data_IF_627382049477
#
_entry.id   IF_627382049477
#
_cell.length_a   1.000
_cell.length_b   1.000
_cell.length_c   1.000
_cell.angle_alpha   90.00
_cell.angle_beta   90.00
_cell.angle_gamma   90.00
#
_symmetry.space_group_name_H-M   'P 1'
#
loop_
_entity.id
_entity.type
_entity.pdbx_description
1 polymer ?
#
# COMPACT_ATOMS: atom_id res chain seq x y z
N UNK A 1 -7.16 26.44 12.49
CA UNK A 1 -6.52 26.00 10.79
C UNK A 1 -6.39 24.45 11.46
N UNK A 2 -7.28 23.59 11.36
CA UNK A 2 -7.27 21.90 11.00
C UNK A 2 -5.77 21.53 10.80
N UNK A 3 -4.90 21.15 11.31
CA UNK A 3 -3.84 20.45 10.82
C UNK A 3 -4.17 19.15 10.01
N UNK A 4 -3.78 19.18 9.10
CA UNK A 4 -4.34 17.72 8.33
C UNK A 4 -3.49 17.01 8.73
N UNK A 5 -3.38 16.35 9.34
CA UNK A 5 -2.08 15.33 10.15
C UNK A 5 -2.10 14.14 9.43
N UNK A 6 -3.40 13.80 8.77
CA UNK A 6 -3.63 12.57 7.61
C UNK A 6 -2.49 12.90 6.38
N UNK A 7 -2.65 14.08 5.93
CA UNK A 7 -1.24 14.23 4.98
C UNK A 7 -0.43 13.65 5.08
N UNK A 8 0.43 13.21 6.23
CA UNK A 8 1.80 12.88 7.11
C UNK A 8 1.77 11.51 6.64
N UNK A 9 0.17 10.98 7.71
CA UNK A 9 0.32 9.35 7.39
C UNK A 9 0.19 9.08 5.96
N UNK A 10 -0.38 9.34 5.25
CA UNK A 10 -0.69 8.72 3.86
C UNK A 10 0.34 8.62 3.05
N UNK A 11 1.44 9.80 3.55
CA UNK A 11 2.61 10.39 2.66
C UNK A 11 3.76 9.23 3.00
N UNK A 12 3.54 8.72 4.42
CA UNK A 12 4.22 7.97 4.74
C UNK A 12 4.35 5.82 4.34
N UNK A 13 3.14 5.92 4.42
CA UNK A 13 2.48 4.79 4.42
C UNK A 13 2.70 4.45 2.27
N UNK A 14 2.19 5.40 1.67
CA UNK A 14 2.68 5.53 0.51
C UNK A 14 3.72 5.39 -0.20
N UNK A 15 4.72 6.25 0.81
CA UNK A 15 6.43 5.51 0.38
C UNK A 15 6.39 4.33 0.93
N UNK A 16 5.92 3.68 1.91
CA UNK A 16 6.27 2.15 2.55
C UNK A 16 5.67 0.94 0.93
N UNK A 17 4.42 1.52 0.82
CA UNK A 17 3.42 0.86 -0.46
C UNK A 17 4.39 0.97 -1.74
N UNK A 18 5.74 1.49 -2.33
CA UNK A 18 6.40 2.01 -2.62
C UNK A 18 7.20 0.83 -3.22
N UNK A 19 7.80 0.63 -1.60
CA UNK A 19 9.20 -0.12 -1.79
C UNK A 19 10.31 1.22 -1.40
N UNK A 20 9.61 1.83 -1.00
CA UNK A 20 10.56 3.08 -0.03
C UNK A 20 10.43 2.87 0.94
N UNK A 21 11.53 4.16 1.79
CA UNK A 21 11.49 4.39 3.18
C UNK A 21 11.65 5.60 3.58
N UNK A 22 11.34 6.25 4.89
CA UNK A 22 11.55 7.38 5.53
C UNK A 22 12.37 7.69 6.87
N UNK A 23 12.87 9.17 6.72
CA UNK A 23 13.48 9.12 7.59
C UNK A 23 12.48 10.11 8.93
N UNK A 24 12.73 10.39 10.19
CA UNK A 24 11.97 10.67 10.95
C UNK A 24 12.11 12.15 10.74
N UNK A 25 13.63 12.22 10.98
CA UNK A 25 14.09 13.95 11.01
C UNK A 25 13.79 14.52 9.81
N UNK A 26 13.89 13.69 8.39
CA UNK A 26 13.89 14.32 7.25
C UNK A 26 12.27 14.64 7.19
N UNK A 27 11.01 14.21 7.93
CA UNK A 27 10.05 13.98 8.06
C UNK A 27 9.53 15.54 8.55
N UNK A 28 9.92 15.67 10.12
CA UNK A 28 9.67 16.79 11.08
C UNK A 28 10.53 17.88 10.08
N UNK A 29 11.57 18.11 9.65
CA UNK A 29 12.10 19.19 8.86
C UNK A 29 11.32 19.62 7.60
N UNK A 30 10.14 18.63 7.16
CA UNK A 30 9.35 18.92 5.81
C UNK A 30 8.12 19.38 6.43
N UNK A 31 7.61 19.02 7.91
CA UNK A 31 6.15 19.32 7.87
C UNK A 31 6.09 20.49 9.68
N UNK A 32 7.31 20.32 9.96
CA UNK A 32 7.51 21.08 11.11
C UNK A 32 6.83 20.83 12.64
N UNK A 33 7.02 19.29 12.36
CA UNK A 33 5.69 18.52 13.40
C UNK A 33 7.10 17.61 13.95
N UNK A 34 7.10 17.89 15.60
CA UNK A 34 8.03 17.07 16.32
C UNK A 34 8.32 15.41 16.61
N UNK A 35 9.83 15.50 15.93
CA UNK A 35 10.23 14.02 15.86
C UNK A 35 9.53 12.83 16.97
N UNK A 36 8.99 13.39 18.08
CA UNK A 36 8.49 12.64 19.20
C UNK A 36 7.06 12.36 18.91
N UNK A 37 6.15 13.25 18.05
CA UNK A 37 4.71 13.22 17.20
C UNK A 37 5.01 12.57 15.99
N UNK A 38 5.84 12.57 15.43
CA UNK A 38 5.74 11.50 14.18
C UNK A 38 6.22 10.42 14.52
N UNK A 39 7.13 9.52 15.50
CA UNK A 39 7.04 8.32 16.25
C UNK A 39 5.97 7.80 16.64
N UNK A 40 5.12 8.70 17.81
CA UNK A 40 3.79 8.34 17.91
C UNK A 40 2.86 8.06 16.31
N UNK A 41 2.56 8.70 15.99
CA UNK A 41 1.71 8.44 14.93
C UNK A 41 2.27 7.53 14.12
N UNK A 42 3.31 6.97 13.90
CA UNK A 42 3.79 6.15 13.26
C UNK A 42 3.74 4.38 14.24
N UNK A 43 3.72 4.18 15.41
CA UNK A 43 3.53 3.55 16.41
C UNK A 43 1.81 3.23 16.55
N UNK A 44 0.90 4.34 15.97
CA UNK A 44 -0.37 4.39 16.67
C UNK A 44 -0.89 4.06 15.09
N UNK A 45 -0.34 4.13 14.01
CA UNK A 45 -1.52 4.65 12.74
C UNK A 45 -0.43 3.62 11.81
N UNK A 46 0.42 3.36 11.14
CA UNK A 46 1.44 2.43 10.34
C UNK A 46 2.03 1.48 11.02
N UNK A 47 2.44 1.42 11.70
CA UNK A 47 3.75 -0.32 12.23
C UNK A 47 1.94 -1.31 12.70
N UNK A 48 1.08 -0.97 13.22
CA UNK A 48 0.07 -1.87 13.54
C UNK A 48 -1.31 -2.33 12.16
N UNK A 49 -0.59 -1.89 11.07
CA UNK A 49 -1.32 -1.99 9.73
C UNK A 49 -0.54 -3.50 8.87
N UNK A 50 1.12 -3.51 9.58
CA UNK A 50 1.33 -4.49 9.18
C UNK A 50 2.20 -5.01 10.09
N UNK A 51 1.77 -5.56 11.44
CA UNK A 51 2.76 -6.10 12.20
C UNK A 51 3.97 -7.15 11.99
N UNK A 52 4.97 -6.49 12.45
CA UNK A 52 6.37 -7.34 12.35
C UNK A 52 7.10 -7.28 11.11
N UNK A 53 6.12 -6.59 10.12
CA UNK A 53 6.67 -6.16 8.71
C UNK A 53 7.29 -4.80 7.86
N UNK A 54 6.98 -3.70 9.08
CA UNK A 54 7.32 -2.58 9.10
C UNK A 54 8.03 -2.15 10.35
N UNK A 55 9.72 -1.60 10.30
CA UNK A 55 9.98 -1.73 11.36
C UNK A 55 11.37 -0.53 10.90
N UNK A 56 11.70 -0.23 12.33
CA UNK A 56 12.75 1.17 12.32
C UNK A 56 14.23 -0.02 11.91
N UNK A 57 14.60 0.52 11.08
CA UNK A 57 16.10 0.54 10.90
C UNK A 57 17.29 1.27 11.85
N UNK A 58 17.65 0.62 12.87
CA UNK A 58 19.04 1.73 13.34
C UNK A 58 19.90 2.09 12.72
N UNK A 59 20.22 1.45 11.57
CA UNK A 59 21.85 1.42 10.56
C UNK A 59 21.77 2.70 9.73
N UNK A 60 20.39 2.54 9.16
CA UNK A 60 20.26 4.06 8.46
C UNK A 60 19.21 4.91 8.49
N UNK A 61 18.75 4.84 10.14
CA UNK A 61 17.79 5.90 10.79
C UNK A 61 16.68 6.20 9.87
N UNK A 62 15.79 4.83 9.67
CA UNK A 62 14.93 4.60 8.63
C UNK A 62 14.01 3.55 8.75
N UNK A 63 12.42 4.31 8.76
CA UNK A 63 11.24 3.09 8.74
C UNK A 63 11.14 2.54 7.24
N UNK A 64 11.13 1.23 7.25
CA UNK A 64 11.51 0.46 6.12
C UNK A 64 10.01 -1.26 6.40
N UNK A 65 9.74 -1.30 5.17
CA UNK A 65 9.11 -2.75 5.18
C UNK A 65 10.20 -3.66 5.05
N UNK A 66 9.96 -4.85 5.55
CA UNK A 66 11.05 -5.66 5.29
C UNK A 66 10.24 -6.70 4.26
N UNK A 67 9.26 -6.58 3.58
CA UNK A 67 9.09 -6.94 2.07
C UNK A 67 7.50 -6.26 1.72
N UNK A 68 7.87 -6.47 0.33
CA UNK A 68 6.54 -5.67 -0.32
C UNK A 68 5.42 -6.15 -0.29
N UNK A 69 4.45 -4.54 0.55
CA UNK A 69 3.48 -4.50 0.81
C UNK A 69 2.10 -4.63 -0.09
N UNK A 70 2.64 -4.14 -1.00
CA UNK A 70 1.53 -4.33 -2.17
C UNK A 70 1.66 -6.21 -2.22
N UNK A 71 2.06 -6.71 -2.27
CA UNK A 71 2.00 -8.62 -1.85
C UNK A 71 1.18 -8.82 -0.84
N UNK A 72 0.88 -8.44 -0.27
CA UNK A 72 -0.02 -8.28 1.43
C UNK A 72 -1.27 -7.71 1.12
N UNK A 73 -1.28 -6.80 0.39
CA UNK A 73 -2.64 -5.56 0.17
C UNK A 73 -2.95 -4.81 -0.98
N UNK A 74 -4.25 -4.99 -1.54
CA UNK A 74 -5.25 -4.53 -2.63
C UNK A 74 -4.82 -2.63 -2.22
N UNK A 75 -5.45 -2.56 -0.89
CA UNK A 75 -5.82 -1.46 -0.76
C UNK A 75 -4.76 -0.19 -0.77
N UNK A 76 -5.98 1.08 -1.09
CA UNK A 76 -4.38 2.24 -1.35
C UNK A 76 -4.08 2.60 0.28
N UNK A 77 -2.70 3.90 -0.17
CA UNK A 77 -2.45 4.30 1.26
C UNK A 77 -3.54 5.11 2.39
N UNK A 78 -4.23 5.81 1.56
CA UNK A 78 -5.38 6.19 1.99
C UNK A 78 -6.61 5.43 2.85
N UNK A 79 -7.21 4.46 2.21
CA UNK A 79 -7.81 3.07 3.04
C UNK A 79 -7.25 2.62 3.87
N UNK A 80 -6.00 2.10 3.83
CA UNK A 80 -5.05 1.56 5.02
C UNK A 80 -4.94 2.69 6.52
N UNK A 81 -4.67 3.91 6.10
CA UNK A 81 -4.71 5.14 7.52
C UNK A 81 -6.42 5.11 7.29
N UNK A 82 -7.68 5.56 6.61
CA UNK A 82 -8.54 4.91 7.25
C UNK A 82 -9.21 4.06 8.03
N UNK A 83 -8.91 2.58 7.48
CA UNK A 83 -9.01 1.59 8.34
C UNK A 83 -8.19 1.84 9.89
N UNK A 84 -7.04 2.20 9.84
CA UNK A 84 -6.54 2.12 11.37
C UNK A 84 -7.11 3.40 11.75
N UNK A 85 -7.43 4.56 11.31
CA UNK A 85 -8.02 5.57 12.02
C UNK A 85 -9.45 5.01 12.54
N UNK A 86 -10.17 4.47 12.23
CA UNK A 86 -11.19 3.30 13.05
C UNK A 86 -11.06 2.57 13.77
N UNK A 87 -10.30 1.61 13.16
CA UNK A 87 -9.46 0.82 14.54
C UNK A 87 -9.27 1.64 15.69
N UNK A 88 -8.31 2.76 15.95
CA UNK A 88 -8.27 3.79 16.99
C UNK A 88 -9.39 4.19 17.06
N UNK A 89 -10.32 4.71 16.51
CA UNK A 89 -11.53 5.49 17.29
C UNK A 89 -12.66 4.37 17.80
N UNK A 90 -12.47 3.11 17.35
CA UNK A 90 -13.17 2.24 18.16
C UNK A 90 -12.76 1.67 19.76
N UNK A 91 -11.74 2.11 19.55
CA UNK A 91 -11.43 2.01 20.91
C UNK A 91 -11.68 2.52 22.16
N UNK A 92 -12.59 3.37 22.31
CA UNK A 92 -13.24 4.18 22.74
C UNK A 92 -14.86 3.67 23.39
N UNK A 93 -14.85 2.73 22.68
CA UNK A 93 -16.46 2.03 22.86
C UNK A 93 -16.22 0.72 24.27
N UNK A 94 -17.18 -0.07 24.46
CA UNK A 94 -17.05 -1.04 25.17
C UNK A 94 -16.82 -1.78 24.66
N UNK A 95 -15.84 -3.32 25.66
CA UNK A 95 -14.95 -4.38 25.52
C UNK A 95 -15.70 -5.16 24.64
N UNK A 96 -17.80 -5.14 24.61
CA UNK A 96 -18.29 -6.01 23.77
C UNK A 96 -17.90 -5.02 22.18
N UNK A 97 -17.85 -3.75 22.01
CA UNK A 97 -18.55 -3.53 20.72
C UNK A 97 -16.76 -3.05 20.02
N UNK A 98 -15.89 -3.19 21.11
CA UNK A 98 -14.08 -3.64 20.52
C UNK A 98 -13.99 -4.98 19.74
N UNK A 99 -14.74 -5.78 20.55
CA UNK A 99 -14.61 -7.25 19.91
C UNK A 99 -15.14 -7.29 18.36
N UNK A 100 -16.34 -7.00 18.79
CA UNK A 100 -17.66 -7.02 17.54
C UNK A 100 -16.78 -6.06 16.38
N UNK A 101 -16.52 -5.08 16.24
CA UNK A 101 -15.69 -4.36 15.20
C UNK A 101 -14.14 -4.96 15.02
N UNK A 102 -13.54 -5.61 16.24
CA UNK A 102 -12.46 -5.80 15.29
C UNK A 102 -12.74 -7.12 14.63
N UNK A 103 -14.35 -8.37 15.43
CA UNK A 103 -13.97 -9.48 14.69
C UNK A 103 -14.37 -8.94 12.86
N UNK A 104 -15.12 -7.67 12.68
CA UNK A 104 -15.91 -7.19 11.59
C UNK A 104 -14.51 -6.41 10.50
N UNK A 105 -13.56 -6.10 11.14
CA UNK A 105 -12.58 -5.25 10.26
C UNK A 105 -11.64 -6.29 9.86
N UNK A 106 -11.47 -7.65 11.21
CA UNK A 106 -10.52 -8.76 10.83
C UNK A 106 -11.24 -9.33 9.35
N UNK A 107 -12.15 -9.71 9.85
CA UNK A 107 -13.34 -10.62 8.47
C UNK A 107 -12.88 -9.76 7.15
N UNK A 108 -13.43 -8.19 7.36
CA UNK A 108 -13.12 -7.48 5.97
C UNK A 108 -11.60 -7.32 5.37
N UNK A 109 -10.56 -7.55 6.48
CA UNK A 109 -9.18 -7.45 6.21
C UNK A 109 -8.82 -9.11 5.69
N UNK A 110 -9.35 -10.10 6.06
CA UNK A 110 -9.07 -11.64 5.09
C UNK A 110 -9.80 -11.15 4.28
N UNK A 111 -11.14 -11.01 3.97
CA UNK A 111 -11.57 -10.95 2.65
C UNK A 111 -10.92 -10.50 1.91
N UNK A 112 -9.96 -8.95 2.01
CA UNK A 112 -8.96 -8.18 1.20
C UNK A 112 -7.79 -9.02 1.20
N UNK A 113 -7.32 -9.24 1.91
CA UNK A 113 -5.52 -9.82 2.00
C UNK A 113 -5.47 -11.32 1.84
N UNK A 114 -6.72 -12.08 2.21
CA UNK A 114 -6.67 -13.34 1.67
C UNK A 114 -6.60 -13.93 0.61
N UNK A 115 -5.73 -13.64 0.00
CA UNK A 115 -5.60 -14.90 -0.97
C UNK A 115 -6.14 -15.69 -2.38
N UNK A 116 -7.17 -15.10 -1.94
CA UNK A 116 -8.00 -15.60 -3.71
C UNK A 116 -7.94 -14.68 -4.75
N UNK A 117 -8.03 -13.44 -4.53
CA UNK A 117 -8.01 -12.18 -5.77
C UNK A 117 -6.79 -12.23 -6.22
N UNK A 118 -5.60 -12.00 -5.27
CA UNK A 118 -4.43 -12.03 -5.73
C UNK A 118 -4.18 -13.63 -6.43
N UNK A 119 -4.18 -14.62 -6.10
CA UNK A 119 -3.90 -16.13 -6.58
C UNK A 119 -4.51 -16.52 -7.74
N UNK A 120 -5.43 -15.75 -8.27
CA UNK A 120 -6.13 -15.90 -9.78
C UNK A 120 -5.70 -15.01 -10.71
N UNK A 121 -4.75 -14.47 -10.54
CA UNK A 121 -4.00 -14.16 -11.76
C UNK A 121 -3.14 -15.03 -11.91
N UNK A 122 -3.41 -15.81 -13.18
CA UNK A 122 -2.36 -16.59 -13.25
C UNK A 122 -1.19 -15.56 -13.88
N UNK A 123 0.01 -15.97 -13.20
CA UNK A 123 1.56 -15.65 -13.31
C UNK A 123 1.59 -16.99 -14.55
N UNK A 124 1.18 -16.11 -16.19
CA UNK A 124 1.59 -16.71 -17.05
C UNK A 124 3.35 -16.22 -17.68
N UNK A 125 3.81 -17.59 -17.31
CA UNK A 125 4.96 -17.42 -17.82
C UNK A 125 5.12 -16.80 -19.21
N UNK A 126 5.86 -15.71 -18.88
CA UNK A 126 5.63 -14.67 -20.61
C UNK A 126 6.90 -15.28 -21.18
N UNK A 127 6.78 -15.76 -22.24
CA UNK A 127 8.20 -15.68 -23.11
C UNK A 127 8.98 -14.14 -23.26
N UNK A 128 10.06 -14.63 -23.80
CA UNK A 128 11.41 -13.40 -24.04
C UNK A 128 10.45 -11.73 -24.52
N UNK A 129 9.76 -12.25 -25.56
CA UNK A 129 8.74 -11.58 -26.32
C UNK A 129 8.13 -10.59 -25.28
N UNK A 130 7.20 -11.56 -25.04
CA UNK A 130 5.82 -10.56 -23.59
C UNK A 130 6.62 -9.96 -22.74
N UNK A 131 7.42 -10.61 -22.30
CA UNK A 131 8.70 -9.69 -21.27
C UNK A 131 9.11 -8.44 -21.99
N UNK A 132 9.83 -7.96 -22.80
CA UNK A 132 10.09 -7.22 -23.53
C UNK A 132 9.39 -6.49 -24.10
N UNK A 133 7.94 -6.60 -24.65
CA UNK A 133 6.70 -5.86 -24.19
C UNK A 133 5.68 -5.31 -22.97
N UNK A 134 5.75 -6.18 -21.89
CA UNK A 134 5.74 -5.51 -20.93
C UNK A 134 6.98 -4.69 -20.33
N UNK A 135 7.94 -4.66 -20.66
CA UNK A 135 8.71 -3.56 -19.77
C UNK A 135 8.82 -2.36 -20.87
N UNK A 136 8.29 -2.39 -22.23
CA UNK A 136 8.27 -0.99 -22.53
C UNK A 136 6.84 -0.27 -22.34
N UNK A 137 5.38 -1.29 -22.50
CA UNK A 137 4.69 -0.77 -21.46
C UNK A 137 4.39 -0.18 -20.09
N UNK A 138 5.32 -0.85 -19.32
CA UNK A 138 5.89 -0.07 -17.75
C UNK A 138 6.29 0.99 -18.14
N UNK A 139 7.42 1.05 -19.41
CA UNK A 139 7.86 2.39 -18.75
C UNK A 139 7.08 4.06 -19.36
N UNK A 140 6.31 3.45 -20.36
CA UNK A 140 5.34 3.90 -21.10
C UNK A 140 4.27 4.95 -20.17
N UNK A 141 4.34 3.92 -18.98
CA UNK A 141 2.94 4.25 -18.07
C UNK A 141 3.96 5.21 -16.88
N UNK A 142 4.83 4.63 -17.03
CA UNK A 142 5.86 5.41 -15.50
C UNK A 142 5.91 6.85 -16.40
N UNK A 143 6.42 7.17 -17.63
CA UNK A 143 6.46 8.65 -18.43
C UNK A 143 5.46 9.17 -18.96
N UNK A 144 3.97 8.51 -18.68
CA UNK A 144 2.78 9.22 -19.38
C UNK A 144 3.22 9.60 -21.00
N UNK A 145 3.70 8.19 -21.42
CA UNK A 145 3.88 8.84 -22.98
C UNK A 145 2.53 7.15 -23.68
N UNK A 146 2.11 8.02 -24.80
CA UNK A 146 1.71 7.51 -25.68
C UNK A 146 2.06 5.97 -26.42
N UNK A 147 1.49 5.19 -26.26
CA UNK A 147 2.07 3.43 -27.15
C UNK A 147 0.96 3.57 -28.34
N UNK A 148 1.84 3.43 -29.22
CA UNK A 148 0.90 2.89 -30.93
C UNK A 148 1.56 1.39 -30.96
N UNK A 149 0.23 0.62 -31.10
CA UNK A 149 0.94 -1.09 -31.21
C UNK A 149 -0.13 -1.08 -32.14
N UNK A 150 0.25 -2.83 -33.34
CA UNK A 150 -0.67 -3.16 -34.06
C UNK A 150 -1.41 -4.46 -33.11
N UNK A 151 -2.38 -4.27 -33.35
CA UNK A 151 -3.92 -5.47 -32.31
C UNK A 151 -4.12 -6.18 -33.04
N UNK A 152 -3.13 -7.60 -33.44
CA UNK A 152 -4.08 -8.81 -34.04
C UNK A 152 -5.37 -8.84 -34.10
N UNK A 153 -6.12 -8.53 -34.79
CA UNK A 153 -7.93 -9.04 -34.62
C UNK A 153 -7.66 -10.60 -35.33
N UNK A 154 -8.34 -11.58 -34.31
CA UNK A 154 -8.61 -12.93 -34.75
C UNK A 154 -9.97 -12.78 -35.35
N UNK A 155 -10.64 -11.91 -35.96
CA UNK A 155 -11.98 -12.39 -36.49
C UNK A 155 -12.14 -12.15 -37.89
N UNK A 156 -10.88 -12.27 -38.88
CA UNK A 156 -11.27 -12.01 -40.12
C UNK A 156 -11.07 -13.50 -40.78
N UNK A 157 -10.77 -14.56 -39.93
CA UNK A 157 -10.53 -16.03 -40.60
C UNK A 157 -11.74 -16.89 -41.25
N UNK A 158 -12.95 -16.37 -40.97
CA UNK A 158 -13.95 -17.32 -41.38
C UNK A 158 -15.07 -16.54 -42.38
N UNK A 159 -14.79 -16.22 -43.58
CA UNK A 159 -15.71 -15.99 -44.65
C UNK A 159 -15.17 -16.23 -46.05
N UNK A 160 -15.31 -17.70 -45.95
CA UNK A 160 -14.96 -18.02 -47.71
C UNK A 160 -16.28 -19.08 -47.61
#
# INVERSE_FOLDING_TARGET
MKRDDTKLLIEMMQTLLNGGSFSVKALEKRYGTPERTIRSKIKNNIQPLFPKIIDYDPSTERWVAKEDLREKTILSAKELISLQMMKNHVSNFSDEIVQDANKLLNKFQQGVFAKEIIRKIRKEELDIEHQEMMILLLNAIRQKKKVSCLYNNRHLAKLK
#
